data_IF_075900664004
#
_entry.id   IF_075900664004
#
_cell.length_a   1.000
_cell.length_b   1.000
_cell.length_c   1.000
_cell.angle_alpha   90.00
_cell.angle_beta   90.00
_cell.angle_gamma   90.00
#
_symmetry.space_group_name_H-M   'P 1'
#
loop_
_entity.id
_entity.type
_entity.pdbx_description
1 polymer ?
#
# COMPACT_ATOMS: atom_id res chain seq x y z
N UNK A 1 -4.01 -16.25 -7.50
CA UNK A 1 -3.10 -16.39 -8.51
C UNK A 1 -2.74 -14.72 -8.83
N UNK A 2 -1.11 -14.63 -9.11
CA UNK A 2 -1.06 -13.19 -9.38
C UNK A 2 -1.75 -12.48 -9.99
N UNK A 3 -2.40 -13.07 -11.23
CA UNK A 3 -3.14 -11.87 -12.34
C UNK A 3 -4.38 -11.96 -11.55
N UNK A 4 -5.18 -12.21 -10.60
CA UNK A 4 -6.25 -12.26 -9.44
C UNK A 4 -5.85 -10.96 -9.20
N UNK A 5 -4.67 -10.95 -7.84
CA UNK A 5 -4.05 -9.81 -7.21
C UNK A 5 -4.35 -9.04 -7.71
N UNK A 6 -3.37 -8.49 -8.77
CA UNK A 6 -3.59 -7.17 -10.14
C UNK A 6 -4.26 -6.51 -10.00
N UNK A 7 -5.88 -7.67 -10.64
CA UNK A 7 -6.97 -7.12 -10.70
C UNK A 7 -7.45 -6.65 -9.94
N UNK A 8 -7.21 -6.97 -8.70
CA UNK A 8 -7.82 -6.66 -7.02
C UNK A 8 -7.17 -5.67 -6.91
N UNK A 9 -5.67 -4.96 -7.02
CA UNK A 9 -4.91 -4.18 -6.73
C UNK A 9 -4.91 -3.08 -7.77
N UNK A 10 -5.89 -2.88 -8.67
CA UNK A 10 -6.09 -2.33 -9.49
C UNK A 10 -6.06 -0.87 -8.93
N UNK A 11 -6.09 0.02 -10.14
CA UNK A 11 -6.81 1.38 -10.21
C UNK A 11 -7.87 1.75 -10.06
N UNK A 12 -9.05 1.93 -8.92
CA UNK A 12 -9.98 1.83 -9.09
C UNK A 12 -10.72 3.05 -9.37
N UNK A 13 -9.99 4.16 -9.55
CA UNK A 13 -10.60 5.03 -10.34
C UNK A 13 -10.67 4.75 -11.66
N UNK A 14 -9.74 4.43 -12.63
CA UNK A 14 -9.39 4.50 -14.08
C UNK A 14 -9.71 3.02 -14.19
N UNK A 15 -9.83 1.63 -13.58
CA UNK A 15 -9.94 0.00 -13.50
C UNK A 15 -8.35 -0.56 -14.96
N UNK A 16 -7.56 0.31 -14.54
CA UNK A 16 -6.44 0.26 -15.16
C UNK A 16 -5.66 -0.80 -14.15
N UNK A 17 -4.79 -1.83 -14.37
CA UNK A 17 -4.35 -2.87 -13.81
C UNK A 17 -2.57 -2.84 -14.33
N UNK A 18 -2.03 -2.95 -13.35
CA UNK A 18 -0.42 -3.08 -13.96
C UNK A 18 0.15 -4.25 -12.72
N UNK A 19 1.46 -5.07 -13.58
CA UNK A 19 1.71 -6.25 -12.27
C UNK A 19 2.50 -5.45 -11.28
N UNK A 20 1.64 -6.10 -9.93
CA UNK A 20 2.20 -5.17 -9.04
C UNK A 20 3.86 -6.31 -8.33
N UNK A 21 4.98 -4.98 -8.12
CA UNK A 21 5.96 -5.74 -7.38
C UNK A 21 5.89 -7.05 -6.30
N UNK A 22 6.54 -8.03 -7.20
CA UNK A 22 6.57 -9.76 -6.12
C UNK A 22 6.86 -8.93 -4.66
N UNK A 23 8.20 -8.13 -4.21
CA UNK A 23 8.76 -7.69 -3.38
C UNK A 23 7.46 -6.89 -2.30
N UNK A 24 6.66 -6.11 -2.97
CA UNK A 24 5.22 -5.43 -1.91
C UNK A 24 4.73 -7.00 -1.79
N UNK A 25 4.46 -7.92 -2.51
CA UNK A 25 3.24 -8.67 -2.23
C UNK A 25 4.12 -9.64 -1.34
N UNK A 26 5.20 -9.45 -0.73
CA UNK A 26 5.50 -10.28 0.10
C UNK A 26 5.91 -9.62 1.64
N UNK A 27 5.96 -8.43 1.61
CA UNK A 27 6.10 -7.44 2.56
C UNK A 27 4.84 -7.28 3.06
N UNK A 28 3.33 -7.59 2.27
CA UNK A 28 2.37 -7.59 2.77
C UNK A 28 1.91 -8.62 3.59
N UNK A 29 2.21 -9.87 2.74
CA UNK A 29 2.32 -11.17 3.58
C UNK A 29 3.18 -11.36 5.31
N UNK A 30 4.02 -10.99 5.14
CA UNK A 30 4.89 -10.71 6.17
C UNK A 30 4.48 -10.37 7.46
N UNK A 31 3.91 -8.79 7.01
CA UNK A 31 2.92 -8.04 7.80
C UNK A 31 1.99 -8.74 8.37
N UNK A 32 1.29 -9.73 7.25
CA UNK A 32 0.52 -10.24 7.89
C UNK A 32 0.23 -11.72 8.96
N UNK A 33 1.73 -12.27 8.38
CA UNK A 33 1.95 -12.73 9.67
C UNK A 33 2.09 -12.95 10.84
N UNK A 34 2.84 -11.36 10.96
CA UNK A 34 3.31 -10.72 11.93
C UNK A 34 1.86 -10.78 13.20
N UNK A 35 1.11 -10.38 12.36
CA UNK A 35 -0.13 -9.77 13.32
C UNK A 35 -0.87 -10.58 13.36
N UNK A 36 -0.63 -11.92 13.02
CA UNK A 36 -2.17 -12.87 13.33
C UNK A 36 -2.21 -13.94 12.44
N UNK A 37 -1.70 -13.70 11.44
CA UNK A 37 -2.02 -14.90 10.03
C UNK A 37 -2.87 -15.22 9.41
N UNK A 38 -3.87 -14.64 9.74
CA UNK A 38 -5.61 -15.31 9.17
C UNK A 38 -6.46 -13.78 9.21
N UNK A 39 -5.34 -12.49 9.75
CA UNK A 39 -6.37 -11.51 9.41
C UNK A 39 -6.65 -10.85 8.07
N UNK A 40 -7.78 -10.75 7.76
CA UNK A 40 -8.09 -9.96 6.12
C UNK A 40 -7.13 -8.67 6.10
N UNK A 41 -6.57 -8.19 5.34
CA UNK A 41 -5.72 -7.06 4.81
C UNK A 41 -6.94 -6.48 3.86
N UNK A 42 -7.11 -4.67 4.34
CA UNK A 42 -7.92 -4.27 3.14
C UNK A 42 -7.02 -2.84 2.67
N UNK A 43 -7.43 -3.23 1.39
CA UNK A 43 -6.42 -2.64 0.62
C UNK A 43 -7.38 -0.90 0.66
N UNK A 44 -6.61 0.10 0.90
CA UNK A 44 -7.63 1.48 0.96
C UNK A 44 -6.81 2.28 -0.47
N UNK A 45 -5.74 1.65 -1.11
CA UNK A 45 -5.58 2.48 -2.21
C UNK A 45 -4.55 1.74 -2.76
N UNK A 46 -4.44 0.45 -4.00
CA UNK A 46 -3.43 0.24 -4.66
C UNK A 46 -2.52 1.02 -5.88
N UNK A 47 -2.39 0.03 -6.73
CA UNK A 47 -2.27 0.76 -8.37
C UNK A 47 -3.14 2.40 -8.27
N UNK A 48 -2.22 3.41 -8.64
CA UNK A 48 -2.78 4.58 -9.53
C UNK A 48 -2.55 4.38 -10.72
N UNK A 49 -3.01 5.00 -11.79
CA UNK A 49 -2.71 5.21 -12.86
C UNK A 49 -2.10 6.74 -12.98
N UNK A 50 -1.08 6.42 -13.62
CA UNK A 50 -0.93 7.82 -13.66
C UNK A 50 -1.73 9.77 -13.70
N UNK A 51 -2.59 9.35 -14.40
CA UNK A 51 -3.99 10.34 -14.88
C UNK A 51 -4.62 10.61 -13.49
N UNK A 52 -4.72 9.21 -12.80
CA UNK A 52 -5.51 9.41 -11.56
C UNK A 52 -4.40 10.33 -10.27
N UNK A 53 -3.31 10.15 -10.61
CA UNK A 53 -1.79 10.38 -9.67
C UNK A 53 -2.47 11.97 -10.44
N UNK A 54 -2.06 12.67 -11.05
CA UNK A 54 -2.28 13.86 -11.51
C UNK A 54 -3.55 14.29 -11.15
N UNK A 55 -4.66 13.95 -11.48
CA UNK A 55 -5.92 14.43 -10.59
C UNK A 55 -5.76 14.82 -8.96
N UNK A 56 -5.20 13.50 -8.32
CA UNK A 56 -5.03 14.05 -6.61
C UNK A 56 -4.11 15.03 -6.54
N UNK A 57 -2.90 15.27 -7.32
CA UNK A 57 -2.16 16.62 -7.03
C UNK A 57 -2.70 17.60 -7.34
N UNK A 58 -3.26 17.99 -8.38
CA UNK A 58 -4.43 18.76 -8.93
C UNK A 58 -5.44 19.23 -7.63
N UNK A 59 -5.93 18.39 -7.29
CA UNK A 59 -7.11 18.46 -6.28
C UNK A 59 -6.31 19.06 -4.87
N UNK A 60 -5.38 19.08 -5.01
CA UNK A 60 -4.26 19.49 -3.39
C UNK A 60 -4.24 18.46 -2.40
N UNK A 61 -4.31 17.43 -2.85
CA UNK A 61 -4.01 15.85 -1.94
C UNK A 61 -2.53 16.01 -1.85
N UNK A 62 -2.10 14.85 -0.61
CA UNK A 62 -0.46 14.73 -0.96
C UNK A 62 -0.01 13.85 -1.53
N UNK A 63 -0.74 13.33 -2.32
CA UNK A 63 -0.35 12.60 -3.45
C UNK A 63 1.15 13.13 -4.00
N UNK A 64 1.93 12.19 -3.95
CA UNK A 64 3.20 12.52 -5.05
C UNK A 64 3.42 12.54 -6.19
N UNK A 65 4.18 13.24 -6.83
CA UNK A 65 4.33 13.35 -7.92
C UNK A 65 4.85 12.24 -9.05
N UNK A 66 5.83 11.28 -8.14
CA UNK A 66 6.95 9.96 -8.59
C UNK A 66 6.40 9.25 -7.24
N UNK A 67 4.97 9.17 -7.48
CA UNK A 67 4.03 7.88 -6.45
C UNK A 67 4.51 6.28 -6.44
N UNK A 68 4.95 5.78 -5.42
CA UNK A 68 5.12 4.14 -5.60
C UNK A 68 3.87 3.30 -6.27
N UNK A 69 2.63 3.95 -5.85
CA UNK A 69 1.26 3.70 -6.28
C UNK A 69 1.35 3.37 -7.85
N UNK A 70 1.96 4.50 -8.47
CA UNK A 70 1.60 4.87 -10.24
C UNK A 70 2.58 3.68 -10.30
N UNK A 71 3.74 3.14 -9.87
CA UNK A 71 4.70 1.86 -10.54
C UNK A 71 4.16 0.33 -10.08
N UNK A 72 2.99 0.44 -9.00
CA UNK A 72 2.70 -1.00 -8.59
C UNK A 72 3.81 -1.25 -7.31
N UNK A 73 4.40 -0.62 -6.98
CA UNK A 73 5.47 -0.21 -5.48
C UNK A 73 4.72 -0.41 -4.64
N UNK A 74 3.63 0.20 -4.14
CA UNK A 74 2.58 0.39 -3.29
C UNK A 74 1.08 0.28 -2.97
N UNK A 75 0.99 0.21 -1.66
CA UNK A 75 -0.57 -0.08 -1.26
C UNK A 75 -0.68 0.58 0.02
N UNK A 76 -1.96 1.17 0.24
CA UNK A 76 -2.20 1.55 1.68
C UNK A 76 -3.34 0.69 2.13
N UNK A 77 -3.13 0.06 3.56
CA UNK A 77 -3.95 -0.89 3.87
C UNK A 77 -4.11 -0.83 5.00
N UNK A 78 -5.14 -1.55 5.67
CA UNK A 78 -5.49 -1.58 7.82
C UNK A 78 -6.53 -3.28 7.50
N UNK A 79 -5.93 -3.45 8.85
CA UNK A 79 -6.26 -4.58 8.83
C UNK A 79 -7.06 -4.61 10.40
N UNK A 80 -8.71 -5.11 10.07
CA UNK A 80 -9.20 -4.79 11.19
C UNK A 80 -9.14 -5.44 12.28
N UNK A 81 -9.05 -5.28 13.57
CA UNK A 81 -9.26 -5.41 14.53
C UNK A 81 -7.40 -5.36 15.20
N UNK A 82 -6.54 -4.77 14.14
CA UNK A 82 -5.44 -4.26 14.70
C UNK A 82 -5.04 -2.90 14.56
N UNK A 83 -4.69 -2.09 15.66
CA UNK A 83 -4.13 -1.00 15.65
C UNK A 83 -3.90 -0.38 14.76
N UNK A 84 -3.39 0.87 14.34
CA UNK A 84 -2.87 0.94 12.93
C UNK A 84 -1.63 1.34 13.83
N UNK A 85 -1.20 1.98 14.90
CA UNK A 85 0.54 2.15 15.33
C UNK A 85 1.09 0.84 15.95
N UNK A 86 -0.10 -0.40 15.87
CA UNK A 86 0.46 -1.57 16.08
C UNK A 86 1.13 -2.27 14.70
N UNK A 87 0.08 -1.79 13.32
CA UNK A 87 0.52 -1.86 12.39
C UNK A 87 1.75 -1.65 11.86
N UNK A 88 1.89 -0.10 12.03
CA UNK A 88 3.31 0.48 11.66
C UNK A 88 4.54 -0.04 12.27
N UNK A 89 4.46 -0.10 13.59
CA UNK A 89 5.61 -1.16 14.15
C UNK A 89 5.51 -2.37 13.61
N UNK A 90 5.18 -3.22 13.70
CA UNK A 90 5.11 -4.71 12.65
C UNK A 90 5.73 -4.17 11.52
N UNK A 91 5.24 -3.39 10.65
CA UNK A 91 6.22 -3.14 9.32
C UNK A 91 7.43 -2.47 9.66
N UNK A 92 7.58 -1.18 10.26
CA UNK A 92 8.84 -0.76 10.37
C UNK A 92 9.85 -1.90 10.67
N UNK A 93 9.38 -2.83 12.04
CA UNK A 93 10.74 -4.01 12.19
C UNK A 93 10.72 -4.92 10.79
N UNK A 94 10.32 -5.00 10.28
CA UNK A 94 10.77 -5.94 9.23
C UNK A 94 11.52 -5.07 8.25
N UNK A 95 11.33 -4.24 8.00
CA UNK A 95 12.66 -2.86 7.70
C UNK A 95 12.83 -3.64 5.69
N UNK A 96 11.60 -3.80 5.36
CA UNK A 96 11.08 -4.18 3.60
C UNK A 96 11.01 -3.20 2.89
N UNK A 97 10.80 -1.61 3.23
CA UNK A 97 10.30 -0.89 2.59
C UNK A 97 10.03 0.62 3.16
N UNK A 98 9.62 1.25 2.58
CA UNK A 98 8.65 2.44 3.49
C UNK A 98 7.31 2.23 4.09
N UNK A 99 7.30 2.83 4.87
CA UNK A 99 6.34 2.78 5.87
C UNK A 99 5.47 4.22 5.96
N UNK A 100 4.55 4.43 5.70
CA UNK A 100 4.14 5.73 5.84
C UNK A 100 2.83 6.05 6.89
N UNK A 101 2.51 6.75 8.22
CA UNK A 101 1.92 6.32 9.22
C UNK A 101 0.39 7.70 9.02
N UNK A 102 -0.67 7.12 8.50
CA UNK A 102 -1.84 7.86 8.31
C UNK A 102 -3.02 7.62 8.99
N UNK A 103 -2.78 8.31 10.23
CA UNK A 103 -3.98 7.70 11.05
C UNK A 103 -5.15 8.73 11.08
N UNK A 104 -5.32 9.69 9.88
CA UNK A 104 -6.19 10.41 9.96
C UNK A 104 -7.43 9.55 8.76
N UNK A 105 -6.50 8.99 7.91
CA UNK A 105 -7.25 8.20 6.56
C UNK A 105 -7.11 6.93 7.30
N UNK A 106 -7.08 6.21 8.41
CA UNK A 106 -6.86 4.92 8.94
C UNK A 106 -5.99 3.53 8.03
N UNK A 107 -5.01 4.42 7.96
CA UNK A 107 -4.43 3.46 7.10
C UNK A 107 -2.64 3.76 7.39
N UNK A 108 -2.47 2.80 6.65
CA UNK A 108 -0.64 2.57 6.55
C UNK A 108 -0.32 2.08 5.18
N UNK A 109 0.70 2.91 4.96
CA UNK A 109 1.34 3.10 3.31
C UNK A 109 2.44 2.19 3.23
N UNK A 110 2.61 1.23 2.44
CA UNK A 110 3.76 0.21 2.80
C UNK A 110 4.16 0.48 1.07
N UNK A 111 5.52 0.15 0.81
CA UNK A 111 6.01 0.52 -0.37
C UNK A 111 7.56 -0.77 -0.25
N UNK A 112 7.89 -1.21 -1.28
CA UNK A 112 9.09 -1.75 -1.61
C UNK A 112 10.28 -0.93 -2.31
N UNK A 113 10.03 0.17 -2.38
CA UNK A 113 11.10 1.22 -2.54
C UNK A 113 12.28 1.00 -0.96
N UNK A 114 13.05 1.64 -0.60
CA UNK A 114 14.10 2.03 0.05
C UNK A 114 13.58 2.60 1.70
N UNK A 115 13.83 1.56 2.59
CA UNK A 115 13.51 1.39 3.77
C UNK A 115 13.98 3.05 4.25
N UNK A 116 12.27 4.19 4.68
CA UNK A 116 11.95 4.95 5.34
C UNK A 116 10.71 5.37 5.67
N UNK A 117 10.25 6.35 6.89
CA UNK A 117 9.43 6.16 7.46
C UNK A 117 8.91 7.41 7.63
N UNK A 118 7.46 7.82 7.33
CA UNK A 118 6.80 9.14 7.72
C UNK A 118 5.46 8.81 8.62
#
# INVERSE_FOLDING_TARGET
>A
ALNALNHFLRCHHTNETITMDVQLIEFINLVQKRVGGRREVHIVSGYRSPEYNEQLIRMGTRAARHSYHVSGQAVDVQIPGVPLRTLREVALRLGCGGVGYYPRGKFVHLDSGPFRHW
#
